data_IF_196589050357
#
_entry.id   IF_196589050357
#
_cell.length_a   1.000
_cell.length_b   1.000
_cell.length_c   1.000
_cell.angle_alpha   90.00
_cell.angle_beta   90.00
_cell.angle_gamma   90.00
#
_symmetry.space_group_name_H-M   'P 1'
#
loop_
_entity.id
_entity.type
_entity.pdbx_description
1 polymer ?
#
# COMPACT_ATOMS: atom_id res chain seq x y z
N UNK A 1 -10.64 -18.01 -20.74
CA UNK A 1 -9.28 -18.98 -20.70
C UNK A 1 -8.64 -18.68 -18.89
N UNK A 2 -8.90 -20.29 -18.72
CA UNK A 2 -8.29 -20.80 -17.47
C UNK A 2 -6.54 -20.27 -17.55
N UNK A 3 -6.42 -19.01 -17.07
CA UNK A 3 -5.28 -18.92 -16.23
C UNK A 3 -4.79 -19.62 -15.45
N UNK A 4 -3.75 -20.26 -15.29
CA UNK A 4 -3.23 -21.40 -14.87
C UNK A 4 -2.23 -19.79 -13.71
N UNK A 5 -2.70 -19.81 -12.34
CA UNK A 5 -2.70 -18.94 -11.40
C UNK A 5 -1.41 -19.27 -10.93
N UNK A 6 -0.39 -18.54 -10.60
CA UNK A 6 1.14 -18.96 -10.64
C UNK A 6 1.27 -19.45 -9.31
N UNK A 7 1.83 -20.83 -9.38
CA UNK A 7 1.99 -22.02 -8.19
C UNK A 7 3.37 -21.73 -7.53
N UNK A 8 2.47 -20.07 -6.39
CA UNK A 8 3.30 -19.65 -5.07
C UNK A 8 3.24 -20.48 -4.59
N UNK A 9 4.56 -20.68 -3.82
CA UNK A 9 4.33 -21.47 -2.27
C UNK A 9 4.21 -21.01 -1.23
N UNK A 10 3.89 -21.46 0.12
CA UNK A 10 3.58 -20.55 1.43
C UNK A 10 4.49 -19.35 1.78
N UNK A 11 6.16 -20.29 1.92
CA UNK A 11 7.06 -19.36 2.03
C UNK A 11 7.42 -18.51 1.24
N UNK A 12 6.78 -18.00 -0.44
CA UNK A 12 6.77 -17.14 -0.85
C UNK A 12 5.85 -16.28 -1.23
N UNK A 13 4.30 -16.33 -0.64
CA UNK A 13 3.39 -15.94 -0.10
C UNK A 13 3.94 -14.99 1.50
N UNK A 14 4.40 -15.79 2.27
CA UNK A 14 4.84 -15.08 3.86
C UNK A 14 5.98 -14.00 3.49
N UNK A 15 6.55 -14.07 2.43
CA UNK A 15 7.85 -12.84 1.98
C UNK A 15 6.84 -11.87 1.68
N UNK A 16 6.27 -12.26 0.22
CA UNK A 16 5.18 -10.90 -0.03
C UNK A 16 4.11 -10.50 0.93
N UNK A 17 3.59 -11.36 1.31
CA UNK A 17 2.98 -10.74 2.89
C UNK A 17 3.29 -9.63 3.91
N UNK A 18 5.00 -10.06 4.08
CA UNK A 18 5.60 -9.09 4.96
C UNK A 18 6.02 -8.40 4.27
N UNK A 19 6.80 -8.13 3.54
CA UNK A 19 7.22 -7.14 2.32
C UNK A 19 5.73 -5.61 1.99
N UNK A 20 4.60 -6.16 1.87
CA UNK A 20 3.35 -5.14 1.88
C UNK A 20 2.96 -5.01 3.40
N UNK A 21 3.14 -5.50 4.61
CA UNK A 21 2.85 -5.28 6.02
C UNK A 21 3.93 -4.27 6.50
N UNK A 22 5.67 -4.38 6.38
CA UNK A 22 5.96 -3.55 6.59
C UNK A 22 6.24 -2.16 5.80
N UNK A 23 5.34 -1.79 5.00
CA UNK A 23 5.03 -0.35 4.40
C UNK A 23 4.21 0.46 5.59
N UNK A 24 2.91 -0.61 6.35
CA UNK A 24 2.22 -0.23 7.73
C UNK A 24 3.22 0.04 8.54
N UNK A 25 3.99 -0.61 8.70
CA UNK A 25 4.56 -0.61 10.01
C UNK A 25 6.06 0.60 9.97
N UNK A 26 6.46 0.83 8.65
CA UNK A 26 7.02 2.07 8.63
C UNK A 26 6.79 3.24 8.71
N UNK A 27 5.26 3.16 8.09
CA UNK A 27 4.64 4.63 8.30
C UNK A 27 3.86 4.74 9.40
N UNK A 28 3.73 3.82 10.41
CA UNK A 28 3.40 4.47 11.50
C UNK A 28 4.11 4.35 12.92
N UNK A 29 5.51 4.15 12.43
CA UNK A 29 6.91 4.37 13.39
C UNK A 29 6.66 2.83 14.01
N UNK A 30 6.53 1.52 13.62
CA UNK A 30 6.75 0.29 14.75
C UNK A 30 7.92 -0.07 13.92
N UNK A 31 8.83 0.25 12.98
CA UNK A 31 10.11 -0.14 12.36
C UNK A 31 10.89 1.07 12.50
N UNK A 32 12.33 0.54 13.16
CA UNK A 32 13.69 1.58 13.05
C UNK A 32 14.05 1.40 11.63
N UNK A 33 13.73 0.46 10.80
CA UNK A 33 14.36 -0.06 9.17
C UNK A 33 13.53 0.64 7.86
N UNK A 34 14.37 1.73 7.48
CA UNK A 34 13.75 2.60 6.87
C UNK A 34 13.77 1.54 5.31
N UNK A 35 14.51 0.40 5.59
CA UNK A 35 14.53 0.46 3.83
C UNK A 35 13.31 -1.08 3.79
N UNK A 36 12.85 -0.62 2.86
CA UNK A 36 11.85 -1.65 2.07
C UNK A 36 12.20 -2.58 1.59
N UNK A 37 11.61 -3.99 1.70
CA UNK A 37 11.89 -4.62 0.28
C UNK A 37 11.05 -4.30 -0.88
N UNK A 38 12.01 -4.41 -2.38
CA UNK A 38 11.11 -4.14 -3.31
C UNK A 38 9.65 -4.99 -3.76
N UNK A 39 8.83 -4.29 -4.26
CA UNK A 39 7.52 -5.34 -4.96
C UNK A 39 7.62 -5.20 -6.45
N UNK A 40 8.59 -4.17 -7.33
CA UNK A 40 8.61 -3.95 -8.31
C UNK A 40 8.45 -5.29 -9.56
N UNK A 41 8.68 -6.32 -8.64
CA UNK A 41 8.48 -7.80 -9.41
C UNK A 41 7.31 -8.37 -9.15
N UNK A 42 6.42 -8.03 -8.53
CA UNK A 42 5.11 -8.61 -7.79
C UNK A 42 4.21 -8.46 -8.66
N UNK A 43 3.31 -9.13 -9.47
CA UNK A 43 1.87 -8.86 -9.94
C UNK A 43 0.59 -8.48 -8.64
N UNK A 44 -0.49 -7.70 -8.92
CA UNK A 44 -1.25 -7.43 -7.98
C UNK A 44 -2.06 -9.13 -7.74
N UNK A 45 -2.13 -9.96 -8.68
CA UNK A 45 -2.65 -11.27 -8.80
C UNK A 45 -1.95 -12.39 -7.29
N UNK A 46 -0.38 -12.07 -7.73
CA UNK A 46 0.32 -12.45 -6.65
C UNK A 46 0.15 -11.69 -5.31
N UNK A 47 0.19 -10.64 -5.13
CA UNK A 47 0.06 -10.11 -3.73
C UNK A 47 -1.26 -10.66 -3.08
N UNK A 48 -2.58 -10.38 -3.70
CA UNK A 48 -3.71 -10.82 -3.15
C UNK A 48 -3.50 -12.19 -2.92
N UNK A 49 -2.91 -12.93 -3.78
CA UNK A 49 -2.76 -14.61 -3.66
C UNK A 49 -2.00 -14.85 -2.31
N UNK A 50 -1.10 -14.54 -2.16
CA UNK A 50 -0.25 -13.92 -1.43
C UNK A 50 -0.73 -13.73 0.13
N UNK A 51 -1.54 -12.71 0.29
CA UNK A 51 -2.41 -12.32 1.67
C UNK A 51 -3.54 -13.52 1.61
N UNK A 52 -4.11 -14.04 1.04
CA UNK A 52 -5.60 -15.20 0.79
C UNK A 52 -4.69 -16.60 1.45
N UNK A 53 -3.42 -16.91 0.84
CA UNK A 53 -2.50 -18.31 1.78
C UNK A 53 -2.48 -18.13 2.98
N UNK A 54 -1.70 -16.36 3.13
CA UNK A 54 -1.10 -15.88 4.64
C UNK A 54 -2.55 -16.06 5.90
N UNK A 55 -3.76 -16.15 5.18
CA UNK A 55 -5.05 -15.98 5.87
C UNK A 55 -5.76 -17.17 6.29
N UNK A 56 -5.17 -17.74 4.85
CA UNK A 56 -6.09 -19.51 5.66
C UNK A 56 -4.99 -20.23 5.74
N UNK A 57 -3.65 -19.90 5.77
CA UNK A 57 -3.03 -20.28 6.68
C UNK A 57 -3.22 -20.11 8.22
N UNK A 58 -3.20 -18.81 8.42
CA UNK A 58 -3.70 -18.49 10.15
C UNK A 58 -4.47 -19.23 10.44
N UNK A 59 -6.13 -19.18 9.92
CA UNK A 59 -7.54 -20.10 10.40
C UNK A 59 -7.17 -21.17 10.53
N UNK A 60 -6.45 -22.35 10.02
CA UNK A 60 -5.60 -23.31 9.94
C UNK A 60 -4.95 -23.94 11.17
N UNK A 61 -4.19 -22.60 11.26
CA UNK A 61 -2.79 -23.14 12.12
C UNK A 61 -3.58 -23.59 13.84
N UNK A 62 -2.94 -24.95 13.91
CA UNK A 62 -3.62 -24.87 15.72
C UNK A 62 -2.57 -24.91 16.31
N UNK A 63 -3.43 -24.17 18.08
CA UNK A 63 -2.29 -24.16 19.07
C UNK A 63 -1.38 -25.30 19.02
N UNK A 64 0.18 -24.85 19.76
CA UNK A 64 0.91 -25.84 20.15
C UNK A 64 1.37 -25.28 21.19
N UNK A 65 1.09 -26.18 22.41
CA UNK A 65 1.55 -25.96 23.45
C UNK A 65 0.81 -24.95 24.70
N UNK A 66 -0.95 -24.91 23.64
CA UNK A 66 -1.58 -23.78 24.29
C UNK A 66 -1.25 -22.07 23.58
N UNK A 67 -0.19 -22.60 23.08
CA UNK A 67 0.07 -20.96 21.77
C UNK A 67 0.04 -21.56 19.94
N UNK A 68 -0.99 -20.15 19.93
CA UNK A 68 -0.83 -20.05 18.23
C UNK A 68 -0.12 -19.02 17.92
N UNK A 69 0.50 -19.42 16.93
CA UNK A 69 0.94 -17.67 16.38
C UNK A 69 0.68 -17.50 14.67
N UNK A 70 0.44 -16.26 14.81
CA UNK A 70 -0.16 -15.79 13.73
C UNK A 70 0.96 -14.90 13.13
N UNK A 71 0.20 -14.71 11.48
CA UNK A 71 0.81 -13.73 11.12
C UNK A 71 0.27 -12.81 10.75
N UNK A 72 0.59 -11.05 10.51
CA UNK A 72 0.28 -10.12 10.23
C UNK A 72 -0.75 -9.75 9.01
N UNK A 73 -1.91 -9.90 8.68
CA UNK A 73 -2.68 -10.10 7.39
C UNK A 73 -3.18 -8.74 6.95
N UNK A 74 -2.48 -8.31 5.81
CA UNK A 74 -2.79 -6.87 5.20
C UNK A 74 -4.43 -6.91 4.64
N UNK A 75 -4.89 -5.89 4.76
CA UNK A 75 -6.13 -5.42 3.77
C UNK A 75 -6.67 -5.30 2.64
N UNK A 76 -7.50 -5.82 2.32
CA UNK A 76 -7.54 -5.48 0.25
C UNK A 76 -7.35 -4.13 -0.33
N UNK A 77 -7.81 -3.25 0.92
CA UNK A 77 -7.06 -1.71 0.80
C UNK A 77 -5.98 -1.22 0.74
N UNK A 78 -5.40 -2.10 1.66
CA UNK A 78 -3.73 -1.48 1.79
C UNK A 78 -2.77 -2.57 0.84
N UNK A 79 -3.01 -3.54 0.48
CA UNK A 79 -2.64 -4.16 -0.79
C UNK A 79 -2.33 -3.55 -1.95
N UNK A 80 -3.50 -2.83 -2.48
CA UNK A 80 -3.82 -2.02 -3.93
C UNK A 80 -3.30 -0.58 -3.29
N UNK A 81 -3.33 -0.05 -2.29
CA UNK A 81 -2.80 1.30 -2.27
C UNK A 81 -1.27 1.19 -2.43
N UNK A 82 -0.79 0.02 -2.01
CA UNK A 82 0.87 -0.68 -2.37
C UNK A 82 1.24 -0.97 -3.57
N UNK A 83 0.10 -1.67 -3.84
CA UNK A 83 0.52 -1.75 -5.44
C UNK A 83 0.23 -0.74 -6.57
N UNK A 84 -0.47 0.28 -6.13
CA UNK A 84 -0.57 1.62 -6.80
C UNK A 84 0.68 2.15 -6.57
N UNK A 85 1.18 2.54 -5.37
CA UNK A 85 2.38 3.47 -5.21
C UNK A 85 3.66 3.19 -5.42
N UNK A 86 3.71 1.51 -6.04
CA UNK A 86 4.77 1.05 -6.85
C UNK A 86 4.79 0.90 -8.35
N UNK A 87 3.40 0.89 -9.02
CA UNK A 87 3.66 -0.01 -10.30
C UNK A 87 3.08 1.33 -11.37
N UNK A 88 2.40 2.46 -10.51
CA UNK A 88 1.76 3.91 -10.93
C UNK A 88 2.38 4.93 -10.56
N UNK A 89 3.48 5.36 -11.68
CA UNK A 89 4.14 6.36 -11.45
C UNK A 89 2.55 7.52 -11.26
N UNK A 90 3.07 8.55 -10.33
CA UNK A 90 2.78 10.00 -10.36
C UNK A 90 3.14 10.70 -11.32
N UNK A 91 2.99 10.55 -12.44
CA UNK A 91 3.40 11.44 -13.61
C UNK A 91 3.04 12.51 -13.19
N UNK A 92 3.88 13.66 -12.61
CA UNK A 92 3.85 15.08 -12.88
C UNK A 92 2.77 15.82 -12.50
N UNK A 93 1.63 15.40 -14.10
CA UNK A 93 0.87 16.22 -14.28
C UNK A 93 -0.75 16.13 -13.59
N UNK A 94 -0.67 15.29 -12.50
CA UNK A 94 -2.11 15.12 -12.22
C UNK A 94 -1.78 15.75 -10.69
N UNK A 95 -2.04 17.22 -11.00
CA UNK A 95 -2.52 17.98 -9.73
C UNK A 95 -3.04 17.45 -8.22
N UNK A 96 -1.77 16.99 -7.31
CA UNK A 96 -2.71 16.41 -5.78
C UNK A 96 -3.69 17.63 -5.15
N UNK A 97 -4.90 18.00 -5.09
CA UNK A 97 -5.17 19.18 -4.20
C UNK A 97 -4.71 18.12 -2.47
N UNK A 98 -4.14 19.16 -2.06
CA UNK A 98 -3.76 19.35 -0.33
C UNK A 98 -4.27 20.55 0.35
N UNK A 99 -4.80 19.80 1.55
CA UNK A 99 -5.33 21.34 2.30
C UNK A 99 -4.18 20.71 3.45
N UNK A 100 -3.93 22.28 3.43
CA UNK A 100 -3.08 22.08 4.72
C UNK A 100 -4.27 22.04 6.29
N UNK A 101 -3.95 21.13 7.13
CA UNK A 101 -4.49 21.30 8.61
C UNK A 101 -3.66 21.11 9.42
N UNK A 102 -3.86 21.86 11.02
CA UNK A 102 -3.51 21.37 11.76
C UNK A 102 -3.83 20.39 12.75
N UNK A 103 -2.73 19.53 12.99
CA UNK A 103 -2.98 18.28 13.89
C UNK A 103 -3.55 18.75 15.28
N UNK A 104 -3.76 17.80 16.24
CA UNK A 104 -4.35 17.82 17.54
C UNK A 104 -3.50 18.57 17.87
N UNK A 105 -1.73 18.48 17.88
CA UNK A 105 -0.67 19.33 18.45
C UNK A 105 -0.33 20.92 17.76
N UNK A 106 -1.27 20.95 17.37
CA UNK A 106 -1.38 22.92 16.13
C UNK A 106 -0.28 22.44 15.37
N UNK A 107 0.61 21.49 15.11
CA UNK A 107 1.37 21.24 14.07
C UNK A 107 0.96 21.51 12.55
N UNK A 108 1.46 21.69 11.64
CA UNK A 108 0.75 22.06 9.67
C UNK A 108 1.44 20.30 9.34
N UNK A 109 0.10 20.04 9.08
CA UNK A 109 0.52 18.69 8.16
C UNK A 109 -0.14 18.60 6.74
N UNK A 110 0.06 18.16 5.56
CA UNK A 110 -0.75 18.41 4.63
C UNK A 110 -1.00 17.48 4.18
N UNK A 111 -2.29 17.42 4.04
CA UNK A 111 -3.74 15.86 3.86
C UNK A 111 -3.56 15.69 2.06
N UNK A 112 -3.18 14.61 1.36
CA UNK A 112 -4.05 14.86 0.17
C UNK A 112 -5.45 13.96 -0.15
N UNK A 113 -6.28 15.27 -0.34
CA UNK A 113 -7.70 15.19 -0.49
C UNK A 113 -7.89 14.41 -1.89
N UNK A 114 -7.42 14.79 -3.11
CA UNK A 114 -7.41 14.03 -4.12
C UNK A 114 -6.78 14.16 -5.10
N UNK A 115 -6.74 13.20 -6.11
CA UNK A 115 -6.29 13.61 -7.71
C UNK A 115 -7.25 13.74 -8.11
N UNK A 116 -6.86 15.37 -9.01
CA UNK A 116 -7.49 15.73 -10.23
C UNK A 116 -7.20 15.27 -10.95
N UNK A 117 -8.23 14.86 -11.86
CA UNK A 117 -7.73 14.86 -13.91
C UNK A 117 -8.23 16.49 -14.65
N UNK A 118 -7.12 16.85 -15.03
CA UNK A 118 -7.15 18.11 -15.22
C UNK A 118 -8.07 18.10 -16.87
N UNK A 119 -8.86 17.30 -17.39
CA UNK A 119 -9.45 17.47 -19.01
C UNK A 119 -9.18 18.56 -19.92
N UNK A 120 -8.83 19.42 -19.50
CA UNK A 120 -8.70 20.58 -20.56
C UNK A 120 -7.69 21.71 -19.61
N UNK A 121 -6.79 22.15 -20.30
CA UNK A 121 -5.62 23.03 -20.11
C UNK A 121 -6.69 24.59 -19.52
N UNK A 122 -6.99 24.54 -18.40
CA UNK A 122 -7.03 25.75 -17.99
C UNK A 122 -6.01 26.96 -18.28
N UNK A 123 -7.04 27.90 -19.13
CA UNK A 123 -6.01 29.18 -19.47
C UNK A 123 -6.01 29.81 -17.53
N UNK A 124 -4.47 29.88 -17.36
CA UNK A 124 -4.37 30.89 -16.27
C UNK A 124 -4.39 32.23 -17.02
N UNK A 125 -5.41 32.39 -17.30
CA UNK A 125 -5.77 34.43 -17.36
C UNK A 125 -5.78 35.60 -16.41
N UNK A 126 -4.81 35.32 -15.87
CA UNK A 126 -4.69 37.06 -14.86
C UNK A 126 -4.65 37.27 -13.61
N UNK A 127 -3.62 37.00 -13.28
CA UNK A 127 -3.19 37.56 -11.90
C UNK A 127 -2.02 38.43 -12.27
N UNK A 128 -2.60 39.45 -13.01
CA UNK A 128 -1.78 41.33 -12.95
C UNK A 128 -2.18 41.62 -11.56
N UNK A 129 -0.79 41.51 -10.87
CA UNK A 129 -0.14 42.69 -9.60
C UNK A 129 -0.80 43.93 -9.73
N UNK A 130 -1.71 44.07 -8.96
CA UNK A 130 -2.23 45.59 -8.73
C UNK A 130 -1.10 45.83 -7.98
#
# INVERSE_FOLDING_TARGET
MSGTSPLLTFDQALSINSRIAKRYFLANGLTDNPVLPSLNDVSLAEMLTAVQMVREHNENSKPVNGTRHLHVVPDDRLVAAVYVAIHYSVDAEQPIVIEPEKDEDGRWVMKALAIVDVTDRAELRGVEAA
#
